data_IF_048783859827
#
_entry.id   IF_048783859827
#
_cell.length_a   1.000
_cell.length_b   1.000
_cell.length_c   1.000
_cell.angle_alpha   90.00
_cell.angle_beta   90.00
_cell.angle_gamma   90.00
#
_symmetry.space_group_name_H-M   'P 1'
#
loop_
_entity.id
_entity.type
_entity.pdbx_description
1 polymer ?
#
# COMPACT_ATOMS: atom_id res chain seq x y z
N UNK A 1 -19.58 -14.76 21.94
CA UNK A 1 -19.74 -13.58 20.58
C UNK A 1 -19.11 -14.65 19.19
N UNK A 2 -19.86 -14.59 18.07
CA UNK A 2 -18.95 -15.03 17.11
C UNK A 2 -17.94 -14.75 16.66
N UNK A 3 -16.53 -15.28 17.27
CA UNK A 3 -15.34 -14.14 16.44
C UNK A 3 -15.07 -14.50 14.73
N UNK A 4 -15.10 -13.32 14.18
CA UNK A 4 -15.36 -13.45 12.70
C UNK A 4 -14.44 -13.48 11.90
N UNK A 5 -13.96 -14.11 10.45
CA UNK A 5 -12.99 -13.65 10.11
C UNK A 5 -12.09 -12.78 10.11
N UNK A 6 -13.01 -11.24 10.00
CA UNK A 6 -11.87 -10.04 10.43
C UNK A 6 -11.20 -10.00 11.48
N UNK A 7 -11.60 -10.50 12.80
CA UNK A 7 -10.86 -10.92 13.82
C UNK A 7 -10.08 -11.76 14.24
N UNK A 8 -10.42 -12.96 13.54
CA UNK A 8 -9.03 -13.59 13.62
C UNK A 8 -7.75 -12.83 12.79
N UNK A 9 -8.52 -12.46 11.57
CA UNK A 9 -7.10 -11.62 11.03
C UNK A 9 -6.91 -10.45 11.74
N UNK A 10 -7.52 -9.92 12.50
CA UNK A 10 -6.89 -8.58 13.03
C UNK A 10 -5.80 -9.17 14.64
N UNK A 11 -6.51 -10.26 14.82
CA UNK A 11 -5.40 -11.39 15.94
C UNK A 11 -4.26 -12.07 15.69
N UNK A 12 -4.03 -11.79 14.56
CA UNK A 12 -3.05 -12.95 13.42
C UNK A 12 -3.54 -14.51 14.01
N UNK A 13 -4.56 -15.08 14.14
CA UNK A 13 -4.94 -15.65 14.50
C UNK A 13 -5.12 -16.85 12.90
N UNK A 14 -4.32 -17.69 12.78
CA UNK A 14 -4.05 -17.99 11.02
C UNK A 14 -4.60 -19.55 11.62
N UNK A 15 -4.97 -20.34 12.43
CA UNK A 15 -5.71 -21.17 12.99
C UNK A 15 -6.77 -21.10 12.56
N UNK A 16 -8.10 -20.36 13.26
CA UNK A 16 -8.53 -19.77 13.42
C UNK A 16 -9.29 -19.23 11.57
N UNK A 17 -8.34 -18.27 11.12
CA UNK A 17 -8.67 -17.89 9.92
C UNK A 17 -8.47 -19.28 8.77
N UNK A 18 -7.64 -20.35 8.90
CA UNK A 18 -7.86 -21.53 8.07
C UNK A 18 -9.04 -22.71 8.58
N UNK A 19 -9.73 -22.43 9.37
CA UNK A 19 -10.96 -23.49 9.86
C UNK A 19 -11.91 -22.33 9.33
N UNK A 20 -12.13 -21.31 9.15
CA UNK A 20 -13.22 -20.45 8.73
C UNK A 20 -13.46 -20.25 7.36
N UNK A 21 -12.25 -19.98 6.36
CA UNK A 21 -12.01 -19.98 4.91
C UNK A 21 -12.22 -21.25 4.47
N UNK A 22 -11.78 -22.79 5.19
CA UNK A 22 -11.93 -24.08 4.86
C UNK A 22 -13.65 -24.28 4.55
N UNK A 23 -13.98 -23.77 5.90
CA UNK A 23 -15.34 -24.04 6.22
C UNK A 23 -16.61 -23.01 5.02
N UNK A 24 -16.20 -21.79 4.40
CA UNK A 24 -16.54 -21.22 3.27
C UNK A 24 -15.43 -20.17 2.93
N UNK A 25 -15.05 -20.53 1.61
CA UNK A 25 -13.82 -20.10 1.32
C UNK A 25 -14.54 -18.28 0.09
N UNK A 26 -15.48 -18.35 0.15
CA UNK A 26 -16.35 -16.91 -0.12
C UNK A 26 -15.59 -16.39 0.62
N UNK A 27 -15.20 -16.51 2.03
CA UNK A 27 -15.22 -15.67 3.09
C UNK A 27 -13.25 -14.61 2.38
N UNK A 28 -13.03 -15.05 1.91
CA UNK A 28 -11.57 -14.34 1.32
C UNK A 28 -11.82 -13.09 0.45
N UNK A 29 -12.83 -13.09 -0.51
CA UNK A 29 -13.50 -11.69 -0.88
C UNK A 29 -14.47 -11.05 0.14
N UNK A 30 -15.22 -11.36 0.94
CA UNK A 30 -15.80 -10.42 2.25
C UNK A 30 -15.37 -8.76 2.23
N UNK A 31 -16.09 -8.04 2.44
CA UNK A 31 -15.98 -6.95 3.00
C UNK A 31 -16.44 -6.82 4.26
N UNK A 32 -16.11 -6.35 4.93
CA UNK A 32 -16.13 -5.59 6.37
C UNK A 32 -16.96 -4.49 6.46
N UNK A 33 -17.76 -4.04 7.68
CA UNK A 33 -18.46 -3.09 7.60
C UNK A 33 -17.70 -1.36 6.73
N UNK A 34 -16.26 -1.31 7.53
CA UNK A 34 -15.45 -0.74 6.77
C UNK A 34 -15.26 -0.94 5.43
N UNK A 35 -15.54 -1.55 4.83
CA UNK A 35 -15.18 -1.93 3.55
C UNK A 35 -13.77 -2.48 3.09
N UNK A 36 -12.86 -2.84 3.98
CA UNK A 36 -11.84 -3.97 3.67
C UNK A 36 -11.81 -5.07 3.81
N UNK A 37 -11.00 -6.01 3.38
CA UNK A 37 -10.79 -7.25 2.63
C UNK A 37 -10.42 -8.21 4.09
N UNK A 38 -10.59 -9.28 4.13
CA UNK A 38 -9.74 -10.00 5.38
C UNK A 38 -7.97 -9.63 4.63
N UNK A 39 -7.60 -9.44 3.77
CA UNK A 39 -6.15 -9.48 3.01
C UNK A 39 -5.61 -8.01 3.68
N UNK A 40 -6.13 -6.91 3.38
CA UNK A 40 -6.24 -5.83 3.91
C UNK A 40 -6.35 -5.58 5.46
N UNK A 41 -7.04 -6.03 5.83
CA UNK A 41 -7.83 -6.40 7.51
C UNK A 41 -6.38 -6.70 8.27
N UNK A 42 -5.73 -8.04 7.76
CA UNK A 42 -4.57 -8.05 8.16
C UNK A 42 -3.40 -7.55 7.83
N UNK A 43 -3.31 -7.09 6.82
CA UNK A 43 -1.93 -6.06 6.64
C UNK A 43 -2.03 -5.09 7.79
N UNK A 44 -3.20 -4.12 7.66
CA UNK A 44 -3.06 -3.31 8.51
C UNK A 44 -2.51 -3.38 9.96
N UNK A 45 -3.12 -4.34 10.64
CA UNK A 45 -2.86 -5.22 11.87
C UNK A 45 -1.45 -5.54 12.02
N UNK A 46 -0.66 -5.81 10.82
CA UNK A 46 0.04 -6.43 10.62
C UNK A 46 0.43 -7.62 11.26
N UNK A 47 -0.51 -8.53 10.91
CA UNK A 47 -0.77 -9.95 10.90
C UNK A 47 -0.38 -10.79 9.98
N UNK A 48 1.20 -10.96 9.84
CA UNK A 48 2.06 -11.00 9.33
C UNK A 48 1.94 -12.82 8.72
N UNK A 49 1.71 -13.40 9.29
CA UNK A 49 1.19 -15.32 9.10
C UNK A 49 -0.49 -15.20 8.25
N UNK A 50 -1.20 -14.65 8.91
CA UNK A 50 -2.48 -14.57 8.51
C UNK A 50 -1.97 -13.58 7.12
N UNK A 51 -1.62 -12.74 6.81
CA UNK A 51 -1.29 -11.81 5.57
C UNK A 51 -0.39 -12.42 4.39
N UNK A 52 0.19 -13.57 5.17
CA UNK A 52 1.03 -14.18 4.12
C UNK A 52 0.28 -15.16 3.62
N UNK A 53 -0.62 -16.11 4.33
CA UNK A 53 -1.37 -17.07 3.84
C UNK A 53 -2.66 -17.05 2.94
N UNK A 54 -3.35 -15.52 3.28
CA UNK A 54 -4.44 -15.19 2.58
C UNK A 54 -3.65 -14.96 0.92
N UNK A 55 -2.00 -14.25 0.96
CA UNK A 55 -1.65 -14.11 -0.41
C UNK A 55 -1.25 -15.23 -1.12
N UNK A 56 -1.19 -16.30 -0.93
CA UNK A 56 -1.14 -17.77 -0.99
C UNK A 56 -2.47 -18.56 -1.56
N UNK A 57 -3.53 -17.35 -1.27
CA UNK A 57 -4.81 -18.11 -2.04
C UNK A 57 -5.24 -17.26 -2.92
N UNK A 58 -6.38 -18.38 -4.17
CA UNK A 58 -7.11 -17.59 -5.33
C UNK A 58 -7.96 -17.35 -4.97
N UNK A 59 -8.12 -16.14 -5.50
CA UNK A 59 -9.42 -15.47 -5.32
C UNK A 59 -8.83 -13.68 -6.21
N UNK A 60 -10.42 -13.26 -6.57
CA UNK A 60 -10.12 -12.33 -7.24
C UNK A 60 -9.79 -10.85 -6.50
N UNK A 61 -8.96 -10.33 -6.29
CA UNK A 61 -7.87 -9.43 -5.71
C UNK A 61 -8.44 -7.90 -6.57
N UNK A 62 -8.85 -6.73 -5.93
CA UNK A 62 -8.97 -5.50 -6.54
C UNK A 62 -7.44 -5.18 -6.81
N UNK A 63 -7.15 -3.78 -7.66
CA UNK A 63 -6.06 -3.46 -7.52
C UNK A 63 -5.35 -2.90 -6.62
N UNK A 64 -5.71 -2.67 -5.57
CA UNK A 64 -5.72 -2.20 -4.29
C UNK A 64 -4.75 -3.15 -3.27
N UNK A 65 -5.20 -4.44 -3.57
CA UNK A 65 -5.16 -5.85 -2.47
C UNK A 65 -3.72 -6.14 -3.21
N UNK A 66 -3.60 -6.06 -5.10
CA UNK A 66 -2.71 -6.52 -6.17
C UNK A 66 -1.39 -5.56 -5.41
N UNK A 67 -1.46 -4.23 -5.40
CA UNK A 67 -0.82 -3.69 -5.12
C UNK A 67 -0.10 -3.49 -3.95
N UNK A 68 -1.20 -3.91 -2.74
CA UNK A 68 -0.77 -3.84 -1.28
C UNK A 68 0.73 -5.52 -1.20
N UNK A 69 0.17 -6.56 -2.09
CA UNK A 69 0.91 -8.06 -1.79
C UNK A 69 2.27 -8.23 -2.95
N UNK A 70 2.75 -6.82 -3.91
CA UNK A 70 3.03 -7.18 -5.04
C UNK A 70 2.67 -8.23 -6.30
N UNK A 71 1.35 -8.27 -6.18
CA UNK A 71 0.71 -9.33 -6.89
C UNK A 71 0.62 -8.83 -8.87
N UNK A 72 2.41 -8.81 -9.12
CA UNK A 72 2.91 -8.05 -10.60
C UNK A 72 1.94 -8.80 -11.59
N UNK A 73 1.28 -9.84 -11.15
CA UNK A 73 0.39 -10.61 -12.75
C UNK A 73 -0.98 -10.32 -13.02
N UNK A 74 -1.73 -10.30 -11.48
CA UNK A 74 -2.93 -9.59 -11.08
C UNK A 74 -3.15 -8.10 -11.42
N UNK A 75 -2.33 -7.09 -11.19
CA UNK A 75 -1.81 -5.95 -11.71
C UNK A 75 -1.82 -5.34 -12.72
N UNK A 76 -0.88 -6.13 -13.60
CA UNK A 76 -1.20 -6.04 -15.17
C UNK A 76 -2.44 -6.20 -15.66
N UNK A 77 -2.64 -7.79 -15.42
CA UNK A 77 -3.95 -8.15 -15.76
C UNK A 77 -5.31 -6.90 -15.72
N UNK A 78 -5.44 -6.40 -14.72
CA UNK A 78 -5.86 -5.52 -13.94
C UNK A 78 -6.20 -4.21 -15.15
N UNK A 79 -4.86 -3.62 -14.76
CA UNK A 79 -4.57 -2.38 -15.56
C UNK A 79 -4.63 -2.33 -17.30
N UNK A 80 -4.25 -3.66 -17.64
CA UNK A 80 -4.22 -3.76 -19.31
C UNK A 80 -5.97 -3.84 -19.85
N UNK A 81 -6.73 -4.29 -18.90
CA UNK A 81 -8.29 -4.04 -18.90
C UNK A 81 -8.65 -2.46 -18.65
N UNK A 82 -8.26 -2.30 -17.80
CA UNK A 82 -8.48 -0.69 -17.59
C UNK A 82 -7.80 0.36 -16.72
N UNK A 83 -7.04 0.81 -17.16
CA UNK A 83 -5.67 1.49 -17.02
C UNK A 83 -6.46 2.51 -15.64
N UNK A 84 -7.48 3.34 -16.11
CA UNK A 84 -7.99 4.39 -15.29
C UNK A 84 -7.93 3.73 -13.56
N UNK A 85 -8.19 2.42 -13.39
CA UNK A 85 -7.97 1.80 -11.86
C UNK A 85 -6.77 2.21 -11.36
N UNK A 86 -5.89 2.88 -11.98
CA UNK A 86 -3.95 3.03 -11.52
C UNK A 86 -4.35 4.21 -10.38
N UNK A 87 -5.37 4.98 -10.43
CA UNK A 87 -5.66 6.17 -9.61
C UNK A 87 -7.18 5.92 -8.67
N UNK A 88 -7.60 5.22 -8.65
CA UNK A 88 -8.68 4.74 -7.81
C UNK A 88 -8.37 4.60 -6.55
N UNK A 89 -9.30 5.06 -5.47
CA UNK A 89 -8.97 5.41 -3.94
C UNK A 89 -9.64 3.86 -3.02
N UNK A 90 -8.93 3.03 -2.54
CA UNK A 90 -9.42 2.35 -1.71
C UNK A 90 -10.61 2.75 -1.29
N UNK A 91 -11.29 2.13 0.32
CA UNK A 91 -11.90 2.29 0.80
C UNK A 91 -11.54 3.54 2.02
N UNK A 92 -10.35 3.16 2.51
CA UNK A 92 -9.52 4.05 3.33
C UNK A 92 -8.89 5.29 2.67
N UNK A 93 -9.02 5.61 1.41
CA UNK A 93 -9.08 6.96 0.45
C UNK A 93 -7.07 6.38 0.09
N UNK A 94 -6.89 5.06 0.10
CA UNK A 94 -5.15 5.40 -0.72
C UNK A 94 -5.45 4.45 -2.14
N UNK A 95 -4.81 5.23 -3.15
CA UNK A 95 -4.09 4.91 -4.46
C UNK A 95 -3.51 3.68 -4.43
N UNK A 96 -3.46 2.90 -5.77
CA UNK A 96 -2.74 1.50 -5.34
C UNK A 96 -0.92 2.07 -5.34
N UNK A 97 -0.88 2.86 -6.00
CA UNK A 97 0.58 3.47 -5.37
C UNK A 97 1.48 3.95 -4.03
N UNK A 98 0.35 4.33 -3.39
CA UNK A 98 0.60 4.59 -1.88
C UNK A 98 0.24 3.15 -1.52
N UNK A 99 -0.64 2.25 -1.60
CA UNK A 99 -0.48 1.13 -0.78
C UNK A 99 0.94 0.14 -1.22
N UNK A 100 1.06 -0.04 -2.51
CA UNK A 100 2.11 -0.33 -3.26
C UNK A 100 3.71 0.52 -1.88
N UNK A 101 3.58 1.72 -1.86
CA UNK A 101 4.48 2.43 -1.13
C UNK A 101 4.88 2.63 -0.02
N UNK A 102 3.89 2.14 0.82
CA UNK A 102 3.47 1.76 2.08
C UNK A 102 3.97 0.11 2.49
N UNK A 103 3.46 -0.67 2.08
CA UNK A 103 3.56 -2.41 1.90
C UNK A 103 4.99 -2.80 1.46
N UNK A 104 5.60 -1.74 1.04
CA UNK A 104 7.09 -2.03 0.10
C UNK A 104 7.01 -2.77 -0.72
N UNK A 105 6.12 -2.78 -1.91
CA UNK A 105 6.16 -3.59 -3.28
C UNK A 105 6.46 -2.36 -3.86
N UNK A 106 7.96 -2.95 -4.61
CA UNK A 106 8.63 -2.41 -5.64
C UNK A 106 8.30 -2.48 -7.20
N UNK A 107 8.00 -3.99 -7.31
CA UNK A 107 7.54 -4.12 -8.26
C UNK A 107 6.03 -3.45 -8.99
N UNK A 108 4.93 -3.45 -8.02
CA UNK A 108 3.57 -3.16 -8.30
C UNK A 108 4.38 -1.65 -8.56
N UNK A 109 4.85 -1.08 -7.08
CA UNK A 109 4.67 0.43 -8.09
C UNK A 109 5.74 0.59 -9.20
N UNK A 110 6.64 0.15 -9.62
CA UNK A 110 7.14 0.40 -11.16
C UNK A 110 5.83 -0.12 -11.96
N UNK A 111 5.51 -0.83 -12.48
CA UNK A 111 3.87 -1.24 -12.85
C UNK A 111 2.85 -0.03 -12.93
N UNK A 112 2.13 0.17 -11.89
CA UNK A 112 1.57 1.60 -11.80
C UNK A 112 2.21 2.74 -12.35
N UNK A 113 3.42 2.99 -12.24
CA UNK A 113 3.51 3.84 -12.58
C UNK A 113 3.90 3.88 -14.44
N UNK A 114 4.38 2.74 -14.89
CA UNK A 114 4.44 2.14 -16.25
C UNK A 114 2.87 2.79 -16.91
N UNK A 115 1.78 2.49 -16.02
CA UNK A 115 0.79 2.64 -16.74
C UNK A 115 -0.10 3.80 -16.32
N UNK A 116 1.14 5.08 -16.26
CA UNK A 116 0.33 6.61 -15.45
C UNK A 116 0.03 6.57 -14.21
N UNK A 117 0.04 5.82 -13.53
CA UNK A 117 -0.47 6.44 -12.29
C UNK A 117 0.40 7.75 -11.73
N UNK A 118 -0.48 8.51 -10.99
CA UNK A 118 -0.02 9.87 -10.75
C UNK A 118 0.97 9.90 -9.14
N UNK A 119 1.88 10.41 -9.45
CA UNK A 119 3.19 10.60 -8.09
C UNK A 119 2.93 11.53 -7.30
N UNK A 120 1.64 12.14 -7.22
CA UNK A 120 1.33 13.27 -6.38
C UNK A 120 -0.24 13.25 -6.11
N UNK A 121 -0.72 12.19 -5.98
CA UNK A 121 -2.68 12.34 -5.47
C UNK A 121 -2.23 12.20 -4.15
N UNK A 122 -3.36 12.87 -3.40
CA UNK A 122 -3.25 12.88 -1.98
C UNK A 122 -3.83 11.93 -1.26
N UNK A 123 -3.72 11.07 -0.74
CA UNK A 123 -4.48 10.44 0.20
C UNK A 123 -5.86 11.15 0.73
N UNK A 124 -7.45 10.24 0.89
CA UNK A 124 -8.54 11.15 0.88
C UNK A 124 -8.54 10.37 2.39
N UNK A 125 -8.02 10.19 3.47
CA UNK A 125 -7.93 10.62 4.37
C UNK A 125 -7.27 11.52 5.36
N UNK A 126 -7.34 11.42 6.86
CA UNK A 126 -6.92 12.48 7.28
C UNK A 126 -5.33 13.73 7.82
N UNK A 127 -4.55 12.16 6.46
CA UNK A 127 -3.22 12.43 6.73
C UNK A 127 -2.60 12.80 5.29
N UNK A 128 -3.73 13.24 4.62
CA UNK A 128 -3.48 13.38 2.99
C UNK A 128 -1.90 13.51 2.36
N UNK A 129 -1.49 11.88 2.66
CA UNK A 129 0.14 11.64 2.13
C UNK A 129 0.35 11.99 0.67
N UNK A 130 0.83 11.77 0.33
CA UNK A 130 1.24 11.72 -1.43
C UNK A 130 2.07 9.73 -1.01
N UNK A 131 2.51 9.41 -2.19
CA UNK A 131 2.66 8.07 -2.16
C UNK A 131 4.08 8.26 -1.68
N UNK A 132 5.32 9.35 -1.78
CA UNK A 132 6.55 9.49 -0.91
C UNK A 132 5.95 9.70 0.12
N UNK A 133 5.37 10.48 1.14
CA UNK A 133 5.36 10.17 2.55
C UNK A 133 4.82 9.05 2.95
N UNK A 134 4.03 8.10 2.20
CA UNK A 134 3.68 7.17 2.83
C UNK A 134 4.64 5.80 2.93
N UNK A 135 5.64 5.81 1.64
CA UNK A 135 6.74 5.35 1.45
C UNK A 135 7.73 5.54 2.77
N UNK A 136 7.81 6.86 2.99
CA UNK A 136 9.19 7.58 4.07
C UNK A 136 8.18 7.50 5.50
N UNK A 137 6.98 7.16 5.86
CA UNK A 137 6.69 7.06 7.35
C UNK A 137 6.46 5.36 7.29
N UNK A 138 6.42 4.62 6.31
CA UNK A 138 6.68 2.91 6.39
C UNK A 138 8.17 2.37 6.30
N UNK A 139 9.05 3.55 6.15
CA UNK A 139 10.77 3.12 6.39
C UNK A 139 10.94 2.19 4.49
N UNK A 140 10.47 2.44 3.49
CA UNK A 140 10.33 1.73 2.22
C UNK A 140 11.55 1.98 1.35
N UNK A 141 12.87 1.98 1.77
CA UNK A 141 13.69 2.71 1.12
C UNK A 141 13.86 2.22 -0.17
N UNK A 142 13.99 1.09 -0.89
CA UNK A 142 13.50 0.85 -2.37
C UNK A 142 12.22 1.60 -2.96
N UNK A 143 11.00 1.95 -2.42
CA UNK A 143 10.02 2.43 -2.68
C UNK A 143 10.55 4.19 -2.68
N UNK A 144 11.18 4.90 -1.39
CA UNK A 144 11.65 6.04 -1.70
C UNK A 144 12.30 6.39 -3.17
N UNK A 145 13.59 5.62 -2.74
CA UNK A 145 14.85 6.00 -4.43
C UNK A 145 13.42 5.96 -5.47
N UNK A 146 13.47 4.75 -5.79
CA UNK A 146 12.11 4.76 -6.93
C UNK A 146 11.43 5.75 -7.47
N UNK A 147 10.56 6.28 -6.38
CA UNK A 147 9.46 7.49 -6.47
C UNK A 147 10.52 8.55 -6.53
N UNK A 148 11.45 9.02 -6.08
CA UNK A 148 12.34 10.27 -6.36
C UNK A 148 12.99 10.26 -7.82
N UNK A 149 13.24 8.83 -8.08
CA UNK A 149 13.96 9.10 -9.75
C UNK A 149 12.50 8.70 -10.70
N UNK A 150 11.14 8.69 -10.54
CA UNK A 150 10.56 8.56 -11.14
C UNK A 150 9.68 10.08 -11.09
N UNK A 151 10.19 11.05 -10.35
CA UNK A 151 9.64 12.65 -10.34
C UNK A 151 8.92 12.93 -8.95
N UNK A 152 8.84 12.17 -8.16
CA UNK A 152 7.83 12.76 -6.84
C UNK A 152 8.42 13.69 -6.13
N UNK A 153 8.03 14.82 -6.00
CA UNK A 153 8.17 16.01 -5.37
C UNK A 153 8.90 16.18 -4.16
N UNK A 154 10.07 15.77 -4.41
CA UNK A 154 10.18 16.09 -2.25
C UNK A 154 9.58 17.32 -1.58
N UNK A 155 9.36 18.02 -1.64
CA UNK A 155 8.96 19.45 -1.27
C UNK A 155 7.28 19.40 -0.94
N UNK A 156 6.48 18.75 -1.49
CA UNK A 156 5.14 18.76 -1.34
C UNK A 156 4.80 18.88 0.31
N UNK A 157 4.10 19.70 1.26
CA UNK A 157 3.41 19.24 1.97
C UNK A 157 2.49 18.51 2.63
N UNK A 158 2.64 17.36 3.46
CA UNK A 158 0.97 17.03 3.39
C UNK A 158 0.90 17.30 5.15
N UNK A 159 -0.62 17.93 5.39
CA UNK A 159 -1.02 17.96 6.98
C UNK A 159 0.44 18.62 7.79
N UNK A 160 0.59 19.42 6.96
CA UNK A 160 2.05 20.45 7.63
C UNK A 160 3.67 20.00 7.95
N UNK A 161 3.44 18.54 7.44
CA UNK A 161 4.61 17.90 6.74
C UNK A 161 5.42 18.02 5.76
N UNK A 162 6.65 18.06 5.06
CA UNK A 162 7.50 17.61 4.02
C UNK A 162 8.11 16.10 3.87
N UNK A 163 8.41 15.52 3.30
CA UNK A 163 8.93 14.45 3.13
C UNK A 163 10.10 14.34 3.84
N UNK A 164 11.14 15.14 4.10
CA UNK A 164 12.11 15.28 4.52
C UNK A 164 11.81 15.34 6.58
N UNK A 165 10.58 16.02 6.65
CA UNK A 165 10.36 16.39 8.11
C UNK A 165 10.03 14.85 8.52
N UNK A 166 9.11 14.07 7.89
CA UNK A 166 8.57 12.78 8.20
C UNK A 166 9.37 11.51 8.05
N UNK A 167 10.46 11.88 7.24
CA UNK A 167 11.94 10.89 7.54
C UNK A 167 12.42 11.22 8.68
N UNK A 168 12.73 12.44 9.11
CA UNK A 168 13.74 12.81 10.37
C UNK A 168 13.04 12.64 11.08
N UNK A 169 11.66 12.74 11.84
CA UNK A 169 10.22 12.85 12.86
C UNK A 169 10.55 10.73 13.01
N UNK A 170 10.65 10.42 12.07
CA UNK A 170 10.74 8.87 12.20
C UNK A 170 12.25 8.20 12.49
N UNK A 171 12.80 9.11 12.39
CA UNK A 171 14.18 8.48 12.50
C UNK A 171 14.71 7.38 10.86
N UNK A 172 14.50 8.13 9.85
CA UNK A 172 14.89 7.12 8.99
C UNK A 172 15.73 7.88 7.97
N UNK A 173 16.72 8.04 8.68
CA UNK A 173 18.54 8.95 8.10
C UNK A 173 18.76 8.32 6.81
N UNK A 174 18.52 7.26 6.19
CA UNK A 174 18.56 6.62 4.74
C UNK A 174 17.46 7.47 3.69
N UNK A 175 16.57 7.41 4.27
CA UNK A 175 15.31 7.72 3.55
C UNK A 175 15.76 9.80 3.15
N UNK A 176 16.07 10.16 4.69
CA UNK A 176 16.00 11.75 4.68
C UNK A 176 17.31 12.12 4.10
N UNK A 177 18.32 11.13 3.86
CA UNK A 177 19.51 11.43 2.75
C UNK A 177 18.96 11.72 1.44
N UNK A 178 18.24 10.51 1.37
CA UNK A 178 17.77 10.25 -0.80
C UNK A 178 16.61 11.91 -0.97
N UNK A 179 15.97 12.24 0.49
CA UNK A 179 15.20 13.34 0.20
C UNK A 179 16.08 14.19 0.39
N UNK A 180 17.00 14.49 0.47
CA UNK A 180 18.16 15.76 0.94
C UNK A 180 19.09 15.66 -0.27
N UNK A 181 18.77 14.50 -1.51
CA UNK A 181 19.67 14.76 -2.49
C UNK A 181 19.14 15.14 -3.03
N UNK A 182 17.26 14.45 -3.73
CA UNK A 182 16.82 14.96 -4.63
C UNK A 182 16.45 16.37 -4.42
N UNK A 183 16.48 17.25 -3.25
CA UNK A 183 16.34 18.75 -3.17
C UNK A 183 17.55 19.66 -3.61
N UNK A 184 18.57 19.03 -3.19
CA UNK A 184 19.82 19.50 -4.27
C UNK A 184 19.52 19.37 -5.79
N UNK A 185 19.21 18.30 -6.14
CA UNK A 185 19.07 18.43 -7.40
C UNK A 185 18.37 19.46 -8.68
N UNK A 186 17.27 19.66 -7.79
CA UNK A 186 16.28 20.72 -8.25
C UNK A 186 16.48 22.04 -8.38
N UNK A 187 17.43 22.02 -7.36
CA UNK A 187 17.81 23.87 -7.45
C UNK A 187 19.38 23.85 -8.24
N UNK A 188 19.63 23.05 -9.16
CA UNK A 188 20.79 23.00 -10.03
C UNK A 188 20.33 23.40 -11.64
#
# INVERSE_FOLDING_TARGET
MTDTLFDACRRNDLEQVRSLVQADPALLSQRAPTGETPLLAALYHRAGEVACWLTGQSWPRSIHEAAAVDDVARLEALLDDDATLADTYSVDGWTPLHLAAFFGAPRAATILLAHGASLHPLSQNAMTNTPLHAALAAKRLPLVALLLDAGADPTLECAGYTPLAIAEGNGFDDGAALVRAALGRSAS
#
